data_IF_721739104070
#
_entry.id   IF_721739104070
#
_cell.length_a   1.000
_cell.length_b   1.000
_cell.length_c   1.000
_cell.angle_alpha   90.00
_cell.angle_beta   90.00
_cell.angle_gamma   90.00
#
_symmetry.space_group_name_H-M   'P 1'
#
loop_
_entity.id
_entity.type
_entity.pdbx_description
1 polymer ?
#
# COMPACT_ATOMS: atom_id res chain seq x y z
N UNK A 1 -1.92 7.36 -23.86
CA UNK A 1 -1.89 7.00 -23.08
C UNK A 1 -1.46 7.60 -22.37
N UNK A 2 -1.54 7.75 -21.58
CA UNK A 2 -0.94 7.93 -20.67
C UNK A 2 -0.42 7.79 -19.91
N UNK A 3 -0.22 7.48 -19.59
CA UNK A 3 0.87 6.72 -19.25
C UNK A 3 0.98 7.58 -18.02
N UNK A 4 0.74 7.24 -16.66
CA UNK A 4 0.64 7.23 -15.97
C UNK A 4 1.76 7.68 -15.11
N UNK A 5 1.61 9.05 -14.88
CA UNK A 5 3.13 9.12 -14.25
C UNK A 5 3.14 8.90 -13.00
N UNK A 6 3.82 7.91 -12.55
CA UNK A 6 3.35 8.40 -11.04
C UNK A 6 4.46 9.40 -11.05
N UNK A 7 4.31 10.13 -10.70
CA UNK A 7 5.12 11.11 -10.15
C UNK A 7 6.63 10.69 -8.92
N UNK A 8 6.83 9.89 -8.95
CA UNK A 8 7.87 9.71 -7.83
C UNK A 8 8.19 10.88 -7.25
N UNK A 9 8.41 11.60 -7.70
CA UNK A 9 9.12 12.96 -7.73
C UNK A 9 8.71 13.89 -7.71
N UNK A 10 7.45 14.16 -8.05
CA UNK A 10 6.90 15.36 -8.48
C UNK A 10 5.32 15.71 -7.50
N UNK A 11 5.29 15.27 -6.53
CA UNK A 11 4.16 15.20 -5.89
C UNK A 11 4.28 16.62 -4.83
N UNK A 12 3.20 17.32 -4.16
CA UNK A 12 3.71 18.52 -3.83
C UNK A 12 2.86 17.84 -2.21
N UNK A 13 2.83 18.62 -1.57
CA UNK A 13 2.27 18.72 0.09
C UNK A 13 0.98 19.51 -0.18
N UNK A 14 0.25 17.90 0.20
CA UNK A 14 -1.19 18.48 0.28
C UNK A 14 -2.04 19.56 1.07
N UNK A 15 -0.99 20.20 2.03
CA UNK A 15 -1.10 21.29 3.27
C UNK A 15 -0.90 22.12 2.29
N UNK A 16 -0.27 22.72 1.80
CA UNK A 16 0.52 23.74 1.51
C UNK A 16 0.67 24.16 0.32
N UNK A 17 1.02 22.49 -0.61
CA UNK A 17 0.51 22.86 -2.30
C UNK A 17 1.74 23.15 -2.68
N UNK A 18 2.44 23.62 -1.79
CA UNK A 18 3.92 23.87 -2.35
C UNK A 18 4.58 22.08 -3.00
N UNK A 19 5.24 22.22 -4.00
CA UNK A 19 5.80 21.13 -4.51
C UNK A 19 7.24 20.64 -3.66
N UNK A 20 6.97 19.13 -3.36
CA UNK A 20 8.21 19.10 -2.69
C UNK A 20 9.54 18.63 -3.50
N UNK A 21 10.47 19.49 -2.99
CA UNK A 21 11.84 19.59 -3.80
C UNK A 21 12.93 18.11 -3.43
N UNK A 22 13.89 18.13 -4.46
CA UNK A 22 15.01 17.11 -4.08
C UNK A 22 15.32 17.27 -3.18
N UNK A 23 15.34 15.87 -2.71
CA UNK A 23 16.52 15.77 -1.13
C UNK A 23 15.00 16.25 0.12
N UNK A 24 14.18 16.47 -0.34
CA UNK A 24 13.07 17.11 0.70
C UNK A 24 12.85 15.73 1.72
N UNK A 25 12.29 15.48 3.01
CA UNK A 25 11.65 14.68 3.31
C UNK A 25 10.30 14.65 4.06
N UNK A 26 9.68 14.07 3.72
CA UNK A 26 8.25 14.03 3.37
C UNK A 26 7.29 12.65 3.99
N UNK A 27 6.55 13.09 4.55
CA UNK A 27 5.55 11.89 4.92
C UNK A 27 4.56 11.45 3.83
N UNK A 28 4.00 10.30 3.55
CA UNK A 28 2.96 10.18 2.85
C UNK A 28 1.97 8.71 3.94
N UNK A 29 0.23 9.52 3.66
CA UNK A 29 -0.52 8.63 4.17
C UNK A 29 -1.05 8.07 3.75
N UNK A 30 -2.18 7.17 3.86
CA UNK A 30 -3.33 6.31 3.29
C UNK A 30 -4.59 6.81 4.35
N UNK A 31 -5.76 7.55 3.70
CA UNK A 31 -6.31 8.22 4.38
C UNK A 31 -7.62 7.57 4.40
N UNK A 32 -8.72 6.94 5.20
CA UNK A 32 -10.30 6.14 4.84
C UNK A 32 -10.97 7.18 4.68
N UNK A 33 -11.29 7.49 3.72
CA UNK A 33 -12.56 8.71 2.96
C UNK A 33 -13.72 8.07 4.12
N UNK A 34 -14.65 8.89 3.56
CA UNK A 34 -16.03 8.67 4.03
C UNK A 34 -16.51 7.47 3.69
N UNK A 35 -16.51 6.89 1.98
CA UNK A 35 -16.99 6.24 1.23
C UNK A 35 -16.34 4.82 1.72
N UNK A 36 -15.40 4.65 2.65
CA UNK A 36 -14.56 3.75 2.72
C UNK A 36 -13.44 3.29 2.02
N UNK A 37 -12.85 4.02 0.92
CA UNK A 37 -12.06 4.15 0.12
C UNK A 37 -10.55 4.65 1.01
N UNK A 38 -9.48 4.33 0.01
CA UNK A 38 -8.36 4.97 1.06
C UNK A 38 -7.63 5.97 -0.45
N UNK A 39 -7.59 7.35 0.25
CA UNK A 39 -6.92 7.89 -0.60
C UNK A 39 -5.40 8.07 0.31
N UNK A 40 -4.42 8.46 -1.10
CA UNK A 40 -3.19 8.94 -0.57
C UNK A 40 -2.73 10.31 -0.34
N UNK A 41 -2.35 10.55 0.55
CA UNK A 41 -1.44 12.44 0.45
C UNK A 41 -0.38 12.40 1.04
N UNK A 42 0.18 13.09 0.62
CA UNK A 42 1.65 13.20 0.97
C UNK A 42 1.77 14.79 1.60
N UNK A 43 2.66 14.80 2.62
CA UNK A 43 3.06 16.21 3.83
C UNK A 43 4.07 16.63 3.82
N UNK A 44 4.64 17.63 4.15
CA UNK A 44 6.01 17.87 3.93
C UNK A 44 6.78 18.00 5.54
N UNK A 45 7.52 17.62 6.39
CA UNK A 45 8.14 16.94 7.19
C UNK A 45 7.03 18.85 8.28
N UNK A 46 7.11 19.71 7.98
CA UNK A 46 6.98 20.65 8.69
C UNK A 46 5.06 20.07 9.00
N UNK A 47 4.23 20.51 7.76
CA UNK A 47 2.95 20.08 8.10
C UNK A 47 2.29 18.57 8.19
N UNK A 48 3.29 17.93 8.88
CA UNK A 48 3.03 16.42 9.34
C UNK A 48 2.33 16.84 10.52
N UNK A 49 1.39 16.15 11.11
CA UNK A 49 1.16 16.51 12.23
C UNK A 49 0.41 15.02 13.16
N UNK A 50 1.43 13.48 12.48
CA UNK A 50 0.87 12.48 12.56
C UNK A 50 -0.26 12.12 12.00
N UNK A 51 -1.09 10.77 12.21
CA UNK A 51 -1.61 10.25 11.69
C UNK A 51 -2.90 10.50 12.94
N UNK A 52 -4.20 10.28 12.05
CA UNK A 52 -4.94 10.67 12.47
C UNK A 52 -6.46 9.86 12.79
N UNK A 53 -7.22 9.46 13.21
CA UNK A 53 -8.20 8.67 13.31
C UNK A 53 -8.28 7.62 12.00
N UNK A 54 -8.29 8.00 11.09
CA UNK A 54 -8.48 7.67 9.49
C UNK A 54 -7.69 6.86 8.94
N UNK A 55 -6.38 7.49 9.88
CA UNK A 55 -5.01 6.67 9.01
C UNK A 55 -5.08 5.27 8.80
N UNK A 56 -5.05 4.58 6.88
CA UNK A 56 -4.61 3.34 7.13
C UNK A 56 -3.52 3.00 7.69
N UNK A 57 -2.22 3.80 7.07
CA UNK A 57 -1.03 3.47 7.26
C UNK A 57 0.12 4.99 7.43
N UNK A 58 0.99 5.30 7.26
CA UNK A 58 1.45 6.46 7.07
C UNK A 58 2.87 6.05 6.93
N UNK A 59 4.20 6.18 6.03
CA UNK A 59 5.44 6.47 6.08
C UNK A 59 6.10 7.35 5.74
N UNK A 60 7.75 7.56 5.81
CA UNK A 60 8.18 8.82 5.57
C UNK A 60 9.61 8.22 4.55
N UNK A 61 9.27 9.54 3.46
CA UNK A 61 10.08 9.22 2.32
C UNK A 61 11.09 10.38 2.24
N UNK A 62 12.00 10.35 1.14
CA UNK A 62 12.95 11.38 0.61
C UNK A 62 12.82 11.56 -1.06
N UNK A 63 12.60 12.73 -1.29
CA UNK A 63 12.24 12.78 -2.53
C UNK A 63 13.85 12.95 -2.97
N UNK A 64 13.83 11.92 -4.18
CA UNK A 64 14.89 11.63 -4.90
C UNK A 64 16.03 12.86 -5.64
N UNK A 65 17.37 12.60 -5.37
CA UNK A 65 17.45 13.98 -5.80
C UNK A 65 17.80 13.77 -7.47
N UNK A 66 18.14 12.30 -7.97
CA UNK A 66 17.52 11.56 -9.31
C UNK A 66 16.58 10.86 -9.39
N UNK A 67 15.86 10.61 -10.40
CA UNK A 67 14.90 10.06 -10.71
C UNK A 67 15.43 8.74 -11.63
N UNK A 68 16.01 7.50 -11.03
CA UNK A 68 16.56 6.63 -11.32
C UNK A 68 15.71 5.65 -12.18
N UNK A 69 14.60 5.63 -12.32
CA UNK A 69 13.47 5.04 -12.58
C UNK A 69 13.33 3.59 -11.92
N UNK A 70 13.54 3.67 -10.50
CA UNK A 70 13.65 2.74 -10.00
C UNK A 70 12.28 2.72 -9.05
N UNK A 71 11.68 1.45 -8.79
CA UNK A 71 10.19 1.33 -8.05
C UNK A 71 10.05 0.79 -6.71
N UNK A 72 9.70 1.63 -5.89
CA UNK A 72 10.11 1.35 -4.52
C UNK A 72 8.32 0.82 -3.55
N UNK A 73 8.22 -0.34 -3.04
CA UNK A 73 6.73 0.01 -2.15
C UNK A 73 6.81 0.28 -1.16
N UNK A 74 5.74 0.52 -0.68
CA UNK A 74 5.74 1.26 0.87
C UNK A 74 6.36 0.00 2.03
N UNK A 75 6.72 0.65 2.89
CA UNK A 75 7.01 -0.30 3.97
C UNK A 75 6.09 -1.59 4.32
N UNK A 76 6.43 -2.96 4.78
CA UNK A 76 5.52 -3.49 5.17
C UNK A 76 4.59 -3.79 5.90
N UNK A 77 4.64 -2.44 7.44
CA UNK A 77 3.77 -2.96 7.99
C UNK A 77 3.00 -2.01 7.46
N UNK A 78 2.73 -0.94 6.05
CA UNK A 78 1.98 -0.07 5.73
C UNK A 78 1.07 -1.03 4.52
N UNK A 79 1.71 -2.17 3.76
CA UNK A 79 1.20 -2.76 2.61
C UNK A 79 0.36 -3.99 3.68
N UNK A 80 0.70 -4.41 4.53
CA UNK A 80 -0.08 -4.99 5.71
C UNK A 80 -1.23 -4.42 6.25
N UNK A 81 -1.15 -3.27 6.36
CA UNK A 81 -1.94 -2.23 6.85
C UNK A 81 -3.26 -2.11 5.96
N UNK A 82 -3.13 -2.21 4.70
CA UNK A 82 -3.98 -1.77 3.56
C UNK A 82 -4.68 -2.92 3.05
N UNK A 83 -3.87 -4.28 3.03
CA UNK A 83 -4.52 -5.34 3.22
C UNK A 83 -5.45 -5.47 3.64
N UNK A 84 -5.03 -5.85 5.38
CA UNK A 84 -6.57 -5.71 6.08
C UNK A 84 -7.47 -4.64 5.96
N UNK A 85 -7.37 -3.40 5.50
CA UNK A 85 -8.36 -2.38 4.95
C UNK A 85 -8.87 -2.94 3.62
N UNK A 86 -8.17 -3.27 3.35
CA UNK A 86 -9.43 -4.13 1.72
C UNK A 86 -10.38 -5.57 2.75
N UNK A 87 -9.24 -6.01 3.43
CA UNK A 87 -10.18 -7.27 3.54
C UNK A 87 -11.64 -6.67 4.62
N UNK A 88 -11.30 -6.14 5.29
CA UNK A 88 -12.46 -5.31 5.91
C UNK A 88 -13.68 -4.46 5.42
N UNK A 89 -12.97 -3.94 4.28
CA UNK A 89 -14.02 -3.84 3.43
C UNK A 89 -14.46 -4.06 2.73
N UNK A 90 -14.28 -5.66 2.62
CA UNK A 90 -14.58 -6.80 1.85
C UNK A 90 -14.78 -6.22 0.02
N UNK A 91 -13.57 -5.65 -0.36
CA UNK A 91 -13.36 -5.60 -1.17
C UNK A 91 -12.45 -6.77 -1.57
N UNK A 92 -13.08 -7.66 -2.44
CA UNK A 92 -12.67 -9.37 -2.37
C UNK A 92 -11.50 -9.19 -3.82
N UNK A 93 -11.76 -8.74 -4.69
CA UNK A 93 -10.54 -8.45 -5.82
C UNK A 93 -9.47 -8.05 -5.77
N UNK A 94 -9.63 -6.82 -4.82
CA UNK A 94 -8.56 -6.32 -4.44
C UNK A 94 -7.69 -6.56 -3.44
N UNK A 95 -8.38 -7.48 -2.55
CA UNK A 95 -7.85 -8.34 -1.43
C UNK A 95 -7.10 -9.13 -1.94
N UNK A 96 -7.68 -10.05 -2.70
CA UNK A 96 -7.22 -11.43 -3.54
C UNK A 96 -5.65 -10.83 -4.25
N UNK A 97 -6.17 -9.80 -5.45
CA UNK A 97 -4.62 -9.85 -5.85
C UNK A 97 -3.54 -8.98 -4.80
N UNK A 98 -4.13 -7.67 -4.01
CA UNK A 98 -2.77 -8.13 -2.93
C UNK A 98 -2.43 -9.01 -2.32
N UNK A 99 -2.88 -9.88 -1.75
CA UNK A 99 -2.57 -11.09 -1.27
C UNK A 99 -1.49 -11.89 -2.05
N UNK A 100 -1.85 -11.76 -3.41
CA UNK A 100 -0.70 -12.52 -4.39
C UNK A 100 0.55 -11.58 -3.97
N UNK A 101 0.68 -10.13 -4.21
CA UNK A 101 1.66 -9.41 -4.14
C UNK A 101 2.64 -9.61 -2.93
N UNK A 102 1.86 -9.63 -1.65
CA UNK A 102 2.18 -10.05 0.01
C UNK A 102 2.93 -11.42 0.18
N UNK A 103 2.65 -12.59 -0.85
CA UNK A 103 3.07 -13.54 -0.81
C UNK A 103 4.22 -13.72 -1.93
N UNK A 104 4.52 -13.18 -2.99
CA UNK A 104 5.35 -12.74 -3.65
C UNK A 104 6.72 -12.08 -2.95
N UNK A 105 6.22 -11.17 -2.16
CA UNK A 105 7.15 -9.98 -1.29
C UNK A 105 7.79 -10.78 0.13
N UNK A 106 6.93 -12.39 0.42
CA UNK A 106 7.46 -13.23 1.32
C UNK A 106 6.83 -12.26 2.68
N UNK A 107 6.24 -11.98 2.79
CA UNK A 107 5.49 -10.67 3.94
C UNK A 107 4.22 -11.93 4.04
N UNK A 108 3.76 -12.52 3.56
CA UNK A 108 2.31 -13.76 4.02
C UNK A 108 3.15 -14.90 3.73
N UNK A 109 2.75 -15.44 4.35
CA UNK A 109 2.51 -17.73 3.68
C UNK A 109 1.84 -18.18 3.36
N UNK A 110 1.42 -18.94 3.05
CA UNK A 110 -0.05 -19.84 2.74
C UNK A 110 -0.09 -21.21 3.78
N UNK A 111 -1.04 -20.92 4.57
CA UNK A 111 -1.10 -21.79 5.43
C UNK A 111 -1.90 -22.88 5.02
N UNK A 112 -2.94 -23.13 4.69
CA UNK A 112 -3.85 -23.56 4.30
C UNK A 112 -4.97 -22.96 3.10
N UNK A 113 -5.52 -23.99 2.06
CA UNK A 113 -6.63 -23.72 1.38
C UNK A 113 -7.86 -24.91 1.14
N UNK A 114 -8.80 -23.93 1.25
CA UNK A 114 -10.05 -25.36 1.83
C UNK A 114 -11.16 -24.57 0.61
N UNK A 115 -11.47 -25.83 -0.05
CA UNK A 115 -12.09 -25.74 -1.15
C UNK A 115 -13.85 -26.04 -1.25
N UNK A 116 -14.58 -25.43 -1.64
CA UNK A 116 -16.06 -25.60 -1.13
C UNK A 116 -16.47 -25.14 -2.66
N UNK A 117 -18.11 -25.25 -2.65
CA UNK A 117 -18.85 -25.60 -3.51
C UNK A 117 -18.96 -24.28 -3.98
N UNK A 118 -18.85 -23.12 -3.24
CA UNK A 118 -18.57 -21.82 -3.11
C UNK A 118 -17.46 -21.35 -3.77
N UNK A 119 -16.39 -21.94 -3.90
CA UNK A 119 -14.91 -21.39 -4.22
C UNK A 119 -14.01 -21.86 -3.36
N UNK A 120 -12.74 -21.12 -3.39
CA UNK A 120 -11.56 -21.66 -2.85
C UNK A 120 -11.33 -20.21 -2.03
N UNK A 121 -10.67 -20.94 -0.95
CA UNK A 121 -10.39 -19.75 0.71
C UNK A 121 -9.08 -20.05 0.62
N UNK A 122 -8.28 -18.98 0.46
CA UNK A 122 -6.78 -19.28 0.94
C UNK A 122 -6.28 -18.98 2.87
N UNK A 123 -5.77 -19.45 3.20
CA UNK A 123 -5.25 -19.02 4.68
C UNK A 123 -4.13 -18.27 5.04
N UNK A 124 -3.85 -16.94 5.01
CA UNK A 124 -2.18 -17.00 4.91
C UNK A 124 -1.94 -16.56 6.26
N UNK A 125 -0.92 -16.47 6.18
CA UNK A 125 -0.24 -15.72 7.62
C UNK A 125 0.83 -15.11 7.97
N UNK A 126 0.76 -14.16 8.56
CA UNK A 126 1.77 -13.01 8.25
C UNK A 126 3.09 -14.06 8.88
N UNK A 127 4.41 -13.95 8.32
CA UNK A 127 5.27 -14.81 8.60
C UNK A 127 5.62 -13.83 10.50
N UNK A 128 5.78 -12.96 10.66
CA UNK A 128 6.08 -12.07 11.80
C UNK A 128 5.10 -12.23 12.93
N UNK A 129 3.69 -11.94 12.89
CA UNK A 129 2.93 -12.25 13.98
C UNK A 129 2.29 -13.35 14.36
N UNK A 130 2.12 -14.19 12.90
CA UNK A 130 1.03 -16.00 13.18
C UNK A 130 0.16 -14.81 13.05
N UNK A 131 -0.46 -13.84 12.50
CA UNK A 131 -1.76 -13.79 12.44
C UNK A 131 -2.12 -14.20 11.43
N UNK A 132 -3.39 -14.97 10.94
CA UNK A 132 -4.08 -15.11 9.76
C UNK A 132 -4.73 -14.36 9.66
N UNK A 133 -5.58 -14.79 7.72
CA UNK A 133 -6.15 -14.55 7.49
C UNK A 133 -6.88 -15.02 6.06
N UNK A 134 -8.31 -14.95 6.09
CA UNK A 134 -8.65 -15.53 5.13
C UNK A 134 -9.07 -14.80 3.43
N UNK A 135 -8.83 -15.35 2.27
CA UNK A 135 -8.73 -14.28 1.27
C UNK A 135 -9.33 -15.61 0.29
N UNK A 136 -10.61 -14.86 -0.36
CA UNK A 136 -11.30 -15.56 -0.91
C UNK A 136 -11.07 -15.58 -2.43
N UNK A 137 -10.72 -16.69 -3.36
CA UNK A 137 -9.81 -16.84 -4.27
C UNK A 137 -11.10 -16.04 -5.20
N UNK A 138 -10.97 -15.53 -6.39
CA UNK A 138 -11.60 -15.03 -6.95
C UNK A 138 -11.10 -15.08 -8.91
N UNK A 139 -12.16 -15.47 -9.70
CA UNK A 139 -11.76 -14.76 -10.83
C UNK A 139 -11.79 -14.19 -11.76
N UNK A 140 -10.68 -13.34 -11.83
CA UNK A 140 -10.84 -11.99 -12.55
C UNK A 140 -10.35 -11.50 -14.06
N UNK A 141 -10.39 -11.32 -14.81
CA UNK A 141 -9.69 -11.26 -16.21
C UNK A 141 -8.71 -10.39 -15.94
N UNK A 142 -7.68 -10.55 -16.62
CA UNK A 142 -6.41 -9.59 -17.04
C UNK A 142 -6.65 -8.10 -16.95
N UNK A 143 -7.91 -7.50 -17.40
CA UNK A 143 -8.02 -6.15 -17.08
C UNK A 143 -8.17 -5.49 -16.13
N UNK A 144 -9.15 -6.50 -15.37
CA UNK A 144 -9.32 -6.31 -13.91
C UNK A 144 -7.75 -6.50 -12.86
N UNK A 145 -6.97 -7.25 -13.19
CA UNK A 145 -6.01 -7.53 -12.57
C UNK A 145 -5.47 -6.14 -12.48
N UNK A 146 -5.10 -5.77 -13.97
CA UNK A 146 -4.21 -4.51 -14.42
C UNK A 146 -4.55 -3.30 -13.49
N UNK A 147 -5.97 -3.26 -13.66
CA UNK A 147 -6.76 -2.05 -12.83
C UNK A 147 -6.57 -1.67 -11.36
N UNK A 148 -6.62 -3.06 -10.79
CA UNK A 148 -6.37 -3.58 -9.18
C UNK A 148 -4.99 -2.90 -9.11
N UNK A 149 -4.02 -3.24 -10.13
CA UNK A 149 -2.57 -3.45 -9.66
C UNK A 149 -2.27 -1.73 -9.99
N UNK A 150 -3.26 -1.24 -10.71
CA UNK A 150 -2.72 0.52 -10.97
C UNK A 150 -3.06 1.23 -10.01
N UNK A 151 -3.84 0.92 -9.14
CA UNK A 151 -4.35 1.36 -8.22
C UNK A 151 -3.79 1.25 -7.01
N UNK A 152 -3.53 0.17 -6.65
CA UNK A 152 -2.35 -0.44 -5.60
C UNK A 152 -1.26 0.51 -5.70
N UNK A 153 -0.83 0.39 -6.86
CA UNK A 153 0.44 1.25 -7.36
C UNK A 153 0.25 2.88 -7.19
N UNK A 154 -1.05 3.29 -6.99
CA UNK A 154 -1.06 4.82 -6.91
C UNK A 154 -0.97 4.65 -5.57
N UNK A 155 -1.79 4.20 -4.31
CA UNK A 155 -1.83 3.92 -3.21
C UNK A 155 -0.31 3.83 -2.64
N UNK A 156 0.35 2.93 -3.20
CA UNK A 156 1.82 2.28 -2.13
C UNK A 156 3.14 2.52 -3.03
N UNK A 157 3.28 2.24 -4.32
CA UNK A 157 4.39 3.26 -4.73
C UNK A 157 4.88 4.22 -3.77
N UNK A 158 6.65 4.20 -3.63
CA UNK A 158 7.00 4.92 -2.67
C UNK A 158 8.39 5.52 -3.96
N UNK A 159 8.84 6.72 -3.30
CA UNK A 159 10.46 6.48 -3.33
C UNK A 159 10.99 6.22 -2.51
N UNK A 160 12.40 5.93 -2.47
CA UNK A 160 12.73 5.06 -1.03
C UNK A 160 12.69 5.21 0.02
N UNK A 161 12.03 4.44 0.57
CA UNK A 161 11.68 4.83 2.30
C UNK A 161 12.90 5.02 3.14
N UNK A 162 12.44 6.06 3.82
CA UNK A 162 13.51 6.01 4.92
C UNK A 162 13.02 5.33 6.33
N UNK A 163 14.06 4.17 6.70
CA UNK A 163 13.60 3.45 7.47
C UNK A 163 13.12 4.45 9.21
N UNK A 164 12.63 3.80 9.47
CA UNK A 164 11.99 4.29 11.16
C UNK A 164 12.50 3.24 11.63
N UNK A 165 12.42 3.34 13.33
CA UNK A 165 12.97 2.11 14.14
C UNK A 165 11.53 1.52 14.42
N UNK A 166 10.73 1.59 13.97
CA UNK A 166 9.41 0.65 14.18
C UNK A 166 9.52 -0.03 12.65
N UNK A 167 9.51 0.49 11.69
CA UNK A 167 10.24 -0.63 10.54
C UNK A 167 11.24 -1.72 10.71
N UNK A 168 12.54 -0.95 11.30
CA UNK A 168 13.22 -2.27 11.53
C UNK A 168 13.15 -2.86 12.32
N UNK A 169 11.98 -2.54 13.61
CA UNK A 169 12.30 -3.97 14.33
C UNK A 169 10.86 -4.75 13.88
N UNK A 170 9.86 -4.60 12.76
CA UNK A 170 9.13 -5.07 12.19
C UNK A 170 9.24 -6.55 11.52
#
# INVERSE_FOLDING_TARGET
>A
MQQYEFRRGGKKCSVTEKPLEPGEIYWSALIEQADGRALRADFSQDSWDGPGDDCIGFWKQQVPDLDTGKVYWAPRSVLLSYFKHQLDKEKTDSAFVMSLLLLQKRILTLKDSIDSEEGSVSILEDRRSSETFEVVDVDIDDDQIQQIQNELAEHLFSNQPILAEDEAES
#
